data_IF_598189315232
#
_entry.id   IF_598189315232
#
_cell.length_a   1.000
_cell.length_b   1.000
_cell.length_c   1.000
_cell.angle_alpha   90.00
_cell.angle_beta   90.00
_cell.angle_gamma   90.00
#
_symmetry.space_group_name_H-M   'P 1'
#
loop_
_entity.id
_entity.type
_entity.pdbx_description
1 polymer ?
#
# COMPACT_ATOMS: atom_id res chain seq x y z
N UNK A 1 -66.27 -31.40 -25.73
CA UNK A 1 -64.97 -30.51 -26.37
C UNK A 1 -63.87 -30.42 -25.34
N UNK A 2 -62.45 -30.94 -25.62
CA UNK A 2 -61.87 -31.00 -24.92
C UNK A 2 -60.44 -30.12 -24.87
N UNK A 3 -60.51 -29.30 -23.91
CA UNK A 3 -59.60 -27.98 -24.14
C UNK A 3 -58.28 -28.76 -23.61
N UNK A 4 -57.40 -28.54 -24.45
CA UNK A 4 -56.11 -28.98 -24.15
C UNK A 4 -55.33 -27.53 -23.58
N UNK A 5 -54.67 -27.40 -22.72
CA UNK A 5 -53.66 -26.56 -21.61
C UNK A 5 -52.35 -26.59 -21.97
N UNK A 6 -51.92 -25.90 -23.30
CA UNK A 6 -50.53 -25.54 -23.57
C UNK A 6 -49.50 -24.99 -22.36
N UNK A 7 -48.59 -25.98 -21.81
CA UNK A 7 -47.84 -25.08 -21.04
C UNK A 7 -46.59 -24.30 -21.87
N UNK A 8 -46.71 -23.17 -21.31
CA UNK A 8 -45.53 -22.32 -22.47
C UNK A 8 -44.31 -22.24 -20.88
N UNK A 9 -42.62 -22.69 -21.30
CA UNK A 9 -41.98 -23.19 -20.80
C UNK A 9 -41.35 -21.62 -21.11
N UNK A 10 -40.47 -20.92 -20.08
CA UNK A 10 -39.81 -19.87 -20.60
C UNK A 10 -38.62 -20.13 -20.09
N UNK A 11 -37.16 -20.15 -20.91
CA UNK A 11 -35.83 -20.42 -20.79
C UNK A 11 -35.30 -19.52 -19.62
N UNK A 12 -35.25 -19.26 -18.69
CA UNK A 12 -34.56 -18.61 -17.87
C UNK A 12 -33.20 -18.51 -18.26
N UNK A 13 -32.40 -17.72 -18.99
CA UNK A 13 -30.66 -17.32 -19.27
C UNK A 13 -30.13 -16.87 -18.15
N UNK A 14 -29.56 -17.73 -17.52
CA UNK A 14 -28.66 -17.61 -16.41
C UNK A 14 -27.09 -16.73 -16.67
N UNK A 15 -27.38 -15.71 -16.42
CA UNK A 15 -26.76 -14.57 -16.18
C UNK A 15 -25.16 -15.40 -15.67
N UNK A 16 -24.07 -16.06 -16.99
CA UNK A 16 -22.90 -16.32 -16.58
C UNK A 16 -21.95 -15.06 -15.90
N UNK A 17 -21.87 -15.27 -14.58
CA UNK A 17 -20.89 -13.92 -14.29
C UNK A 17 -19.05 -14.56 -15.11
N UNK A 18 -18.68 -13.56 -15.53
CA UNK A 18 -17.27 -13.89 -16.17
C UNK A 18 -16.68 -13.13 -15.11
N UNK A 19 -15.68 -13.87 -14.59
CA UNK A 19 -14.46 -13.30 -13.46
C UNK A 19 -14.01 -12.86 -14.27
N UNK A 20 -13.66 -11.69 -14.68
CA UNK A 20 -12.68 -10.63 -15.87
C UNK A 20 -11.11 -10.78 -14.72
N UNK A 21 -10.14 -10.81 -15.60
CA UNK A 21 -8.67 -10.91 -14.64
C UNK A 21 -8.70 -9.23 -14.57
N UNK A 22 -9.32 -9.01 -13.45
CA UNK A 22 -9.04 -7.47 -13.09
C UNK A 22 -8.79 -7.68 -11.43
N UNK A 23 -7.40 -7.56 -11.12
CA UNK A 23 -7.18 -7.49 -9.64
C UNK A 23 -8.28 -6.66 -8.94
N UNK A 24 -8.32 -6.57 -7.90
CA UNK A 24 -9.52 -5.86 -7.08
C UNK A 24 -8.85 -4.45 -6.91
N UNK A 25 -9.39 -3.35 -6.85
CA UNK A 25 -8.89 -2.25 -6.89
C UNK A 25 -8.23 -2.05 -5.41
N UNK A 26 -6.90 -1.12 -5.33
CA UNK A 26 -6.10 -1.01 -4.17
C UNK A 26 -6.13 0.38 -4.32
N UNK A 27 -6.61 1.32 -5.13
CA UNK A 27 -6.82 2.35 -4.83
C UNK A 27 -7.93 2.68 -4.94
N UNK A 28 -8.63 4.47 -4.23
CA UNK A 28 -9.80 5.11 -4.11
C UNK A 28 -9.40 6.54 -4.22
N UNK A 29 -9.93 7.14 -5.04
CA UNK A 29 -9.82 8.71 -5.18
C UNK A 29 -11.38 9.27 -4.18
N UNK A 30 -11.89 8.13 -3.23
CA UNK A 30 -12.90 9.19 -2.26
C UNK A 30 -11.98 7.80 -1.44
N UNK A 31 -12.38 8.86 0.07
CA UNK A 31 -12.18 8.18 1.53
C UNK A 31 -13.43 7.01 1.46
N UNK A 32 -12.56 5.71 2.31
CA UNK A 32 -13.57 5.54 2.97
C UNK A 32 -12.53 4.75 4.21
N UNK A 33 -13.96 3.81 5.26
CA UNK A 33 -13.65 3.35 6.46
C UNK A 33 -12.56 2.19 6.41
N UNK A 34 -11.13 2.79 7.26
CA UNK A 34 -10.18 1.85 6.72
C UNK A 34 -8.86 1.99 5.95
N UNK A 35 -9.27 3.07 4.94
CA UNK A 35 -8.15 3.20 4.02
C UNK A 35 -7.18 4.33 4.54
N UNK A 36 -5.79 3.72 3.90
CA UNK A 36 -5.08 4.86 4.11
C UNK A 36 -4.87 6.07 2.95
N UNK A 37 -4.85 7.08 3.83
CA UNK A 37 -5.10 8.67 3.04
C UNK A 37 -3.38 8.83 2.35
N UNK A 38 -3.02 8.26 1.16
CA UNK A 38 -1.75 9.24 0.43
C UNK A 38 -2.25 10.26 0.12
N UNK A 39 -3.04 11.00 -0.18
CA UNK A 39 -3.58 12.63 -0.29
C UNK A 39 -4.55 12.90 -0.05
N UNK A 40 -4.89 13.80 1.04
CA UNK A 40 -5.91 14.21 1.57
C UNK A 40 -6.08 15.79 1.69
N UNK A 41 -7.51 16.40 1.39
CA UNK A 41 -6.96 17.91 1.39
C UNK A 41 -5.80 18.47 1.26
N UNK A 42 -5.28 18.27 -0.08
CA UNK A 42 -4.10 19.13 -0.70
C UNK A 42 -2.96 18.79 0.47
N UNK A 43 -3.13 17.73 1.03
CA UNK A 43 -1.80 17.63 1.86
C UNK A 43 -1.36 15.72 1.47
N UNK A 44 -0.40 15.64 1.21
CA UNK A 44 0.29 14.50 0.71
C UNK A 44 1.14 13.77 2.26
N UNK A 45 0.87 12.29 2.25
CA UNK A 45 1.62 11.49 3.61
C UNK A 45 3.16 11.64 3.10
N UNK A 46 3.90 11.93 4.22
CA UNK A 46 5.40 11.81 3.65
C UNK A 46 5.91 11.31 4.13
N UNK A 47 7.10 10.16 3.23
CA UNK A 47 7.58 9.45 2.51
C UNK A 47 9.14 9.21 3.27
N UNK A 48 9.32 8.17 4.01
CA UNK A 48 10.41 7.73 5.13
C UNK A 48 11.20 6.75 4.55
N UNK A 49 12.13 6.82 4.45
CA UNK A 49 13.47 5.63 4.03
C UNK A 49 14.11 5.45 4.90
N UNK A 50 14.95 4.56 5.13
CA UNK A 50 16.17 4.25 5.80
C UNK A 50 17.29 4.84 5.26
N UNK A 51 18.65 5.58 5.40
CA UNK A 51 19.29 6.36 4.67
C UNK A 51 20.36 5.54 4.63
N UNK A 52 20.48 4.17 5.08
CA UNK A 52 21.02 3.11 4.72
C UNK A 52 20.85 2.15 3.53
N UNK A 53 19.60 2.19 3.37
CA UNK A 53 18.74 1.68 2.02
C UNK A 53 19.74 1.67 0.65
N UNK A 54 19.41 1.21 -0.22
CA UNK A 54 20.02 1.11 -1.50
C UNK A 54 20.04 2.54 -2.30
N UNK A 55 21.07 2.96 -2.87
CA UNK A 55 20.51 4.12 -3.96
C UNK A 55 19.50 3.93 -4.70
N UNK A 56 19.47 3.14 -5.24
CA UNK A 56 18.24 2.20 -5.88
C UNK A 56 16.88 2.95 -5.62
N UNK A 57 16.74 2.11 -4.27
CA UNK A 57 15.00 2.67 -3.56
C UNK A 57 15.14 4.07 -3.39
N UNK A 58 16.21 4.89 -2.93
CA UNK A 58 16.03 6.07 -2.59
C UNK A 58 16.11 6.52 -4.40
N UNK A 59 16.32 6.47 -5.48
CA UNK A 59 15.97 6.86 -6.59
C UNK A 59 14.28 6.55 -6.72
N UNK A 60 13.94 5.27 -6.82
CA UNK A 60 12.03 4.75 -6.67
C UNK A 60 11.52 5.77 -5.49
N UNK A 61 11.85 6.18 -4.63
CA UNK A 61 11.02 7.19 -3.78
C UNK A 61 11.65 8.27 -4.02
N UNK A 62 12.04 9.02 -5.23
CA UNK A 62 11.97 10.12 -5.72
C UNK A 62 11.06 10.06 -6.77
N UNK A 63 11.15 9.00 -8.03
CA UNK A 63 10.05 8.92 -8.55
C UNK A 63 8.78 8.57 -8.31
N UNK A 64 8.63 7.90 -7.11
CA UNK A 64 6.91 8.17 -6.58
C UNK A 64 6.65 9.56 -5.99
N UNK A 65 7.18 10.28 -5.70
CA UNK A 65 7.31 11.88 -4.91
C UNK A 65 6.76 12.89 -6.53
N UNK A 66 7.54 12.63 -7.58
CA UNK A 66 6.86 13.04 -8.85
C UNK A 66 5.93 12.58 -9.18
N UNK A 67 5.54 11.26 -9.33
CA UNK A 67 4.25 10.37 -9.48
C UNK A 67 2.99 11.09 -8.73
N UNK A 68 3.24 11.00 -7.24
CA UNK A 68 2.14 11.69 -6.48
C UNK A 68 1.91 13.17 -6.90
N UNK A 69 3.15 13.89 -7.33
CA UNK A 69 2.76 15.21 -7.75
C UNK A 69 1.88 15.39 -8.85
N UNK A 70 2.29 14.41 -10.06
CA UNK A 70 1.57 14.70 -11.36
C UNK A 70 -0.03 14.29 -11.39
N UNK A 71 -0.04 13.13 -10.46
CA UNK A 71 -1.60 12.79 -10.18
C UNK A 71 -2.71 13.29 -9.35
N UNK A 72 -2.25 13.96 -8.13
CA UNK A 72 -2.47 14.74 -7.19
C UNK A 72 -2.02 16.31 -7.10
N UNK A 73 -1.51 16.62 -8.09
CA UNK A 73 -1.15 18.14 -7.51
C UNK A 73 -0.57 18.62 -6.77
N UNK A 74 0.29 17.71 -5.49
CA UNK A 74 0.68 17.47 -4.17
C UNK A 74 2.05 16.92 -3.86
N UNK A 75 2.78 17.85 -3.79
CA UNK A 75 4.35 17.32 -3.24
C UNK A 75 4.65 16.86 -2.21
N UNK A 76 4.32 15.31 -2.03
CA UNK A 76 5.11 14.38 -1.04
C UNK A 76 6.49 14.97 -0.45
N UNK A 77 6.91 15.23 1.11
CA UNK A 77 8.15 14.95 1.28
C UNK A 77 8.93 13.61 1.73
N UNK A 78 9.95 13.65 1.17
CA UNK A 78 10.33 12.36 1.69
C UNK A 78 11.67 12.82 2.55
N UNK A 79 11.53 11.87 3.57
CA UNK A 79 12.80 12.24 4.35
C UNK A 79 13.58 10.99 4.93
N UNK A 80 15.14 10.73 5.33
CA UNK A 80 15.67 9.37 6.02
C UNK A 80 15.28 9.76 7.40
N UNK A 81 15.02 8.50 7.93
CA UNK A 81 14.56 8.08 9.42
C UNK A 81 16.23 8.09 9.97
N UNK A 82 16.56 9.52 11.07
CA UNK A 82 17.87 9.01 11.22
C UNK A 82 17.46 9.08 13.17
N UNK A 83 16.20 9.29 13.50
CA UNK A 83 15.37 9.67 14.50
C UNK A 83 14.08 9.91 14.57
N UNK A 84 13.20 9.45 15.79
CA UNK A 84 11.87 9.55 15.98
C UNK A 84 11.79 11.15 15.76
N UNK A 85 12.27 11.64 15.41
CA UNK A 85 11.79 13.14 15.35
C UNK A 85 12.36 13.48 13.74
N UNK A 86 12.50 12.83 13.04
CA UNK A 86 12.56 12.76 11.70
C UNK A 86 11.13 12.85 10.92
N UNK A 87 10.04 12.39 11.55
CA UNK A 87 8.72 12.25 11.21
C UNK A 87 8.49 13.26 11.57
N UNK A 88 7.32 14.00 10.86
CA UNK A 88 6.63 15.41 11.04
C UNK A 88 5.76 14.74 12.02
N UNK A 89 5.29 15.75 12.94
CA UNK A 89 4.49 15.28 14.01
C UNK A 89 3.02 15.27 13.54
N UNK A 90 2.17 14.05 14.36
CA UNK A 90 0.71 14.30 13.75
C UNK A 90 0.38 13.14 12.53
N UNK A 91 1.62 13.10 11.64
CA UNK A 91 1.66 12.66 10.51
C UNK A 91 1.65 11.06 10.36
N UNK A 92 1.06 10.84 9.15
CA UNK A 92 0.48 9.10 9.30
C UNK A 92 1.85 9.08 7.76
N UNK A 93 2.47 8.12 7.76
CA UNK A 93 4.00 8.12 6.76
C UNK A 93 3.55 7.10 6.47
N UNK A 94 3.99 7.12 4.75
CA UNK A 94 4.56 6.24 3.89
C UNK A 94 5.85 5.50 4.39
N UNK A 95 5.98 4.52 4.73
CA UNK A 95 7.62 3.61 4.97
C UNK A 95 8.13 2.89 3.82
N UNK A 96 9.10 2.88 3.47
CA UNK A 96 9.83 2.50 2.40
C UNK A 96 11.03 1.72 2.70
N UNK A 97 11.24 0.58 2.50
CA UNK A 97 12.60 0.25 2.46
C UNK A 97 12.86 -1.19 2.18
N UNK A 98 13.93 -1.67 2.51
CA UNK A 98 14.78 -3.20 2.10
C UNK A 98 14.19 -3.76 3.84
N UNK A 99 14.29 -5.29 3.32
CA UNK A 99 14.06 -5.90 4.92
C UNK A 99 15.26 -6.04 5.80
N UNK A 100 16.42 -5.59 4.90
CA UNK A 100 17.54 -5.34 6.27
C UNK A 100 17.47 -4.52 6.58
N UNK A 101 17.31 -3.38 5.97
CA UNK A 101 17.58 -2.19 6.85
C UNK A 101 17.37 -1.91 8.29
N UNK A 102 18.19 -0.84 8.60
CA UNK A 102 17.35 -0.81 10.57
C UNK A 102 15.90 -0.45 10.67
N UNK A 103 15.59 0.38 10.23
CA UNK A 103 14.28 1.08 10.21
C UNK A 103 13.24 -0.43 10.33
N UNK A 104 13.13 -1.10 9.21
CA UNK A 104 12.54 -1.89 8.59
C UNK A 104 12.51 -2.94 9.65
N UNK A 105 13.81 -3.50 10.17
CA UNK A 105 14.20 -4.71 11.01
C UNK A 105 13.84 -3.93 12.42
N UNK A 106 13.82 -2.98 12.85
CA UNK A 106 12.99 -1.97 14.09
C UNK A 106 11.44 -2.48 13.86
N UNK A 107 10.67 -1.83 12.52
CA UNK A 107 9.35 -2.07 12.34
C UNK A 107 8.89 -3.58 12.72
N UNK A 108 9.48 -4.56 11.86
CA UNK A 108 9.19 -5.53 11.94
C UNK A 108 9.02 -6.18 13.61
N UNK A 109 10.01 -5.93 14.20
CA UNK A 109 10.05 -6.59 15.61
C UNK A 109 8.75 -5.66 16.38
N UNK A 110 8.66 -4.01 16.31
CA UNK A 110 7.91 -3.39 17.20
C UNK A 110 6.62 -4.15 16.58
N UNK A 111 5.90 -4.08 15.70
CA UNK A 111 4.73 -4.83 15.33
C UNK A 111 4.22 -6.21 14.58
N UNK A 112 5.27 -6.73 15.33
CA UNK A 112 5.25 -8.17 15.03
C UNK A 112 4.51 -8.46 13.55
N UNK A 113 5.25 -8.16 12.51
CA UNK A 113 4.77 -8.15 11.24
C UNK A 113 5.23 -9.18 10.99
N UNK A 114 4.90 -10.63 10.29
CA UNK A 114 4.80 -11.27 9.59
C UNK A 114 5.24 -11.02 8.25
N UNK A 115 6.59 -11.42 8.05
CA UNK A 115 7.40 -11.16 6.96
C UNK A 115 7.78 -12.30 6.44
N UNK A 116 7.09 -13.81 6.63
CA UNK A 116 8.15 -14.81 6.35
C UNK A 116 7.57 -15.15 4.85
N UNK A 117 6.92 -14.64 4.07
CA UNK A 117 6.96 -14.58 2.91
C UNK A 117 7.69 -13.80 1.88
N UNK A 118 8.54 -12.88 2.79
CA UNK A 118 10.10 -12.37 1.92
C UNK A 118 11.09 -12.45 2.15
N UNK A 119 11.17 -12.93 3.38
CA UNK A 119 12.92 -13.51 3.68
C UNK A 119 13.45 -14.34 2.48
N UNK A 120 14.79 -14.78 2.17
CA UNK A 120 14.91 -15.33 0.81
C UNK A 120 14.53 -15.22 -0.34
N UNK A 121 13.02 -14.69 -0.42
CA UNK A 121 12.42 -14.59 -1.81
C UNK A 121 12.82 -13.58 -2.40
N UNK A 122 12.90 -13.58 -3.51
CA UNK A 122 13.79 -12.66 -5.03
C UNK A 122 12.25 -11.65 -5.73
N UNK A 123 12.83 -10.76 -5.48
CA UNK A 123 11.99 -9.67 -5.90
C UNK A 123 10.74 -9.40 -5.32
N UNK A 124 10.23 -9.90 -4.35
CA UNK A 124 9.19 -9.88 -3.47
C UNK A 124 9.11 -8.37 -2.39
N UNK A 125 7.95 -8.42 -1.94
CA UNK A 125 7.28 -6.71 -1.87
C UNK A 125 5.96 -7.22 -1.32
N UNK A 126 5.92 -7.05 0.47
CA UNK A 126 4.51 -6.30 1.21
C UNK A 126 4.13 -5.32 1.31
N UNK A 127 2.97 -4.60 1.06
CA UNK A 127 2.59 -3.40 1.26
C UNK A 127 1.38 -3.77 2.00
N UNK A 128 1.77 -2.75 3.06
CA UNK A 128 0.30 -2.58 4.21
C UNK A 128 0.34 -1.82 5.18
N UNK A 129 -0.72 -1.03 5.75
CA UNK A 129 -1.11 -0.33 6.68
C UNK A 129 -1.19 -1.18 8.44
N UNK A 130 0.00 -0.84 9.05
CA UNK A 130 0.48 -1.00 9.98
C UNK A 130 0.43 0.17 11.27
N UNK A 131 -0.17 -0.34 12.07
CA UNK A 131 -0.39 0.32 13.14
C UNK A 131 1.28 0.60 14.29
N UNK A 132 0.91 1.75 15.05
CA UNK A 132 2.26 1.76 16.02
C UNK A 132 3.69 1.48 15.08
N UNK A 133 4.15 1.59 13.99
CA UNK A 133 5.82 1.32 13.19
C UNK A 133 6.56 1.56 14.23
N UNK A 134 6.87 2.66 14.61
CA UNK A 134 7.59 3.54 15.58
C UNK A 134 7.13 4.38 16.12
N UNK A 135 8.13 5.16 17.45
CA UNK A 135 7.93 5.30 18.43
C UNK A 135 6.97 7.29 17.93
N UNK A 136 6.23 7.02 17.83
CA UNK A 136 5.30 8.52 18.34
C UNK A 136 4.49 8.80 16.80
N UNK A 137 4.39 7.65 16.09
CA UNK A 137 3.80 7.38 14.96
C UNK A 137 2.47 6.31 15.08
N UNK A 138 1.67 6.74 15.18
CA UNK A 138 0.34 5.78 15.31
C UNK A 138 -0.49 5.02 14.51
N UNK A 139 0.16 5.15 12.69
CA UNK A 139 -0.15 4.55 11.55
C UNK A 139 0.87 5.02 10.80
N UNK A 140 1.21 4.14 9.98
CA UNK A 140 2.00 3.98 8.68
C UNK A 140 1.51 3.25 7.43
N UNK A 141 1.81 3.54 5.82
CA UNK A 141 1.65 2.59 5.26
C UNK A 141 3.33 1.88 4.73
N UNK A 142 3.64 0.63 5.47
CA UNK A 142 4.82 0.21 5.06
C UNK A 142 4.65 -0.57 4.05
N UNK A 143 5.72 -0.44 3.20
CA UNK A 143 6.52 -1.27 2.05
C UNK A 143 7.37 -1.63 1.82
N UNK A 144 7.70 -2.89 2.23
CA UNK A 144 9.19 -3.61 2.78
C UNK A 144 9.14 -5.20 1.06
N UNK A 145 10.45 -4.58 1.01
CA UNK A 145 10.96 -5.24 -0.48
C UNK A 145 11.96 -6.20 0.41
N UNK A 146 12.09 -7.65 -0.16
CA UNK A 146 12.93 -8.91 0.12
C UNK A 146 14.18 -8.51 -0.24
N UNK A 147 14.82 -7.38 -0.99
CA UNK A 147 15.76 -6.98 -2.06
C UNK A 147 15.42 -5.45 -1.93
N UNK A 148 16.22 -4.63 -2.56
CA UNK A 148 16.00 -3.79 -3.65
C UNK A 148 15.01 -3.37 -4.54
N UNK A 149 15.15 -4.23 -4.81
CA UNK A 149 13.82 -4.53 -6.35
C UNK A 149 12.63 -4.84 -5.97
N UNK A 150 12.35 -5.97 -5.21
CA UNK A 150 11.17 -6.13 -4.49
C UNK A 150 10.76 -4.80 -4.45
#
# INVERSE_FOLDING_TARGET
MRFGASLLVVPSLASIAFAAIGQAPCISFSASAGSFPIVASGKAAPIITDPSDSPSVHRAVGDFVHDILAVASTTPKAVNYTSPASVPKGSSPIIVGTIDTPLIKSIITAASLNVTGLTGQWESFVAQQVSNPISGVSKAYVIIGSDRRG
#
